data_IF_767372243568
#
_entry.id   IF_767372243568
#
_cell.length_a   1.000
_cell.length_b   1.000
_cell.length_c   1.000
_cell.angle_alpha   90.00
_cell.angle_beta   90.00
_cell.angle_gamma   90.00
#
_symmetry.space_group_name_H-M   'P 1'
#
loop_
_entity.id
_entity.type
_entity.pdbx_description
1 polymer ?
#
# COMPACT_ATOMS: atom_id res chain seq x y z
N UNK A 1 1.32 -5.10 -27.65
CA UNK A 1 2.97 -5.96 -27.04
C UNK A 1 2.94 -7.55 -27.05
N UNK A 2 3.39 -7.84 -28.12
CA UNK A 2 3.69 -9.08 -28.17
C UNK A 2 4.43 -9.65 -27.34
N UNK A 3 4.57 -10.93 -27.02
CA UNK A 3 5.35 -11.58 -25.28
C UNK A 3 6.87 -11.17 -26.26
N UNK A 4 6.90 -11.81 -27.23
CA UNK A 4 8.45 -11.94 -28.26
C UNK A 4 8.96 -10.50 -28.32
N UNK A 5 8.28 -9.80 -28.27
CA UNK A 5 8.86 -8.49 -27.90
C UNK A 5 9.33 -7.77 -26.90
N UNK A 6 9.16 -8.63 -25.73
CA UNK A 6 9.62 -7.79 -24.68
C UNK A 6 11.19 -8.85 -24.23
N UNK A 7 12.03 -7.38 -23.65
CA UNK A 7 12.96 -7.30 -23.37
C UNK A 7 13.42 -8.72 -22.46
N UNK A 8 12.62 -9.24 -21.68
CA UNK A 8 12.47 -9.88 -20.40
C UNK A 8 12.14 -11.15 -20.59
N UNK A 9 13.04 -12.12 -20.23
CA UNK A 9 12.95 -13.44 -20.45
C UNK A 9 12.79 -14.69 -19.47
N UNK A 10 12.04 -15.46 -19.43
CA UNK A 10 11.90 -16.71 -18.79
C UNK A 10 13.44 -17.35 -17.64
N UNK A 11 13.81 -17.60 -17.00
CA UNK A 11 14.52 -18.74 -16.33
C UNK A 11 14.17 -19.72 -15.70
N UNK A 12 15.21 -20.50 -16.21
CA UNK A 12 15.36 -21.51 -15.92
C UNK A 12 15.38 -22.67 -14.18
N UNK A 13 15.93 -21.51 -13.32
CA UNK A 13 16.31 -21.64 -11.88
C UNK A 13 16.22 -20.18 -11.74
N UNK A 14 15.68 -19.83 -10.52
CA UNK A 14 15.40 -18.23 -9.25
C UNK A 14 17.31 -18.28 -8.83
N UNK A 15 17.66 -16.97 -7.69
CA UNK A 15 18.27 -16.81 -7.54
C UNK A 15 18.41 -18.03 -6.49
N UNK A 16 19.62 -18.58 -6.20
CA UNK A 16 19.82 -19.88 -5.02
C UNK A 16 19.42 -18.81 -3.40
N UNK A 17 19.53 -17.87 -3.35
CA UNK A 17 19.00 -16.71 -2.15
C UNK A 17 17.40 -16.76 -1.92
N UNK A 18 16.95 -17.15 -3.08
CA UNK A 18 16.01 -16.87 -3.27
C UNK A 18 15.05 -18.53 -2.66
N UNK A 19 13.97 -18.29 -1.75
CA UNK A 19 13.18 -19.12 -0.84
C UNK A 19 12.08 -19.69 -0.63
N UNK A 20 11.42 -18.23 -0.71
CA UNK A 20 10.32 -18.25 -1.19
C UNK A 20 9.06 -18.54 -2.51
N UNK A 21 8.77 -19.58 -2.52
CA UNK A 21 8.13 -19.76 -3.77
C UNK A 21 7.06 -19.12 -4.21
N UNK A 22 6.48 -17.88 -4.02
CA UNK A 22 6.10 -16.51 -4.55
C UNK A 22 7.18 -16.28 -5.34
N UNK A 23 8.36 -15.69 -4.65
CA UNK A 23 9.21 -15.19 -5.82
C UNK A 23 9.99 -15.58 -6.47
N UNK A 24 10.52 -17.03 -6.08
CA UNK A 24 10.99 -18.06 -6.77
C UNK A 24 10.18 -17.84 -8.56
N UNK A 25 8.61 -18.36 -8.56
CA UNK A 25 8.03 -18.18 -9.44
C UNK A 25 7.81 -17.10 -10.71
N UNK A 26 7.84 -16.41 -9.57
CA UNK A 26 7.89 -14.44 -10.34
C UNK A 26 8.70 -14.28 -10.83
N UNK A 27 10.06 -14.98 -10.78
CA UNK A 27 10.88 -14.55 -10.95
C UNK A 27 11.64 -15.24 -12.03
N UNK A 28 11.28 -16.28 -12.21
CA UNK A 28 11.33 -17.35 -13.36
C UNK A 28 10.38 -17.08 -14.62
N UNK A 29 9.45 -16.49 -14.20
CA UNK A 29 8.29 -16.35 -14.94
C UNK A 29 8.77 -14.82 -15.64
N UNK A 30 9.41 -14.18 -15.16
CA UNK A 30 10.00 -12.72 -15.88
C UNK A 30 8.65 -12.13 -15.40
N UNK A 31 8.13 -11.73 -14.45
CA UNK A 31 7.62 -10.78 -13.39
C UNK A 31 8.30 -9.77 -12.46
N UNK A 32 8.90 -10.36 -12.03
CA UNK A 32 9.61 -9.53 -11.02
C UNK A 32 11.24 -10.15 -11.20
N UNK A 33 12.32 -8.78 -10.53
CA UNK A 33 13.24 -8.80 -10.66
C UNK A 33 13.63 -8.42 -9.22
N UNK A 34 14.46 -9.06 -8.59
CA UNK A 34 15.12 -8.89 -7.14
C UNK A 34 16.17 -8.02 -6.90
N UNK A 35 16.14 -6.95 -6.65
CA UNK A 35 16.84 -5.63 -6.37
C UNK A 35 17.75 -6.35 -5.20
N UNK A 36 17.16 -6.90 -3.77
CA UNK A 36 18.04 -6.73 -2.87
C UNK A 36 16.46 -7.42 -2.37
N UNK A 37 16.90 -7.98 -0.60
CA UNK A 37 15.86 -8.55 0.12
C UNK A 37 14.89 -7.58 0.15
N UNK A 38 13.93 -7.86 -0.04
CA UNK A 38 12.91 -7.47 -0.35
C UNK A 38 12.32 -5.93 -0.86
N UNK A 39 13.19 -5.97 -2.21
CA UNK A 39 12.76 -5.15 -3.31
C UNK A 39 12.86 -5.71 -4.18
N UNK A 40 12.32 -5.24 -5.19
CA UNK A 40 11.59 -5.81 -6.27
C UNK A 40 10.89 -5.04 -7.47
N UNK A 41 11.90 -4.79 -8.65
CA UNK A 41 11.56 -4.10 -9.95
C UNK A 41 10.41 -5.28 -10.49
N UNK A 42 9.26 -4.44 -11.07
CA UNK A 42 8.08 -4.91 -11.59
C UNK A 42 8.61 -4.87 -12.84
N UNK A 43 8.80 -5.98 -13.57
CA UNK A 43 8.92 -6.02 -14.87
C UNK A 43 7.82 -5.78 -15.93
N UNK A 44 7.45 -5.80 -17.50
CA UNK A 44 6.96 -5.40 -17.59
C UNK A 44 5.37 -6.33 -17.67
N UNK A 45 5.72 -7.48 -17.76
CA UNK A 45 4.13 -8.44 -17.39
C UNK A 45 3.74 -8.53 -15.50
N UNK A 46 4.65 -7.88 -14.49
CA UNK A 46 4.68 -8.13 -13.67
C UNK A 46 3.21 -7.01 -12.92
N UNK A 47 3.97 -5.49 -13.86
CA UNK A 47 3.29 -4.46 -13.67
C UNK A 47 2.32 -3.97 -14.54
N UNK A 48 2.06 -5.42 -15.84
CA UNK A 48 0.57 -5.56 -16.54
C UNK A 48 -0.66 -6.02 -15.01
N UNK A 49 0.12 -7.00 -14.47
CA UNK A 49 -0.52 -7.54 -13.53
C UNK A 49 -0.73 -6.30 -12.07
N UNK A 50 0.36 -6.36 -11.77
CA UNK A 50 -0.28 -5.09 -11.11
C UNK A 50 -1.33 -3.99 -10.99
N UNK A 51 -1.34 -3.53 -12.33
CA UNK A 51 -1.71 -1.96 -12.84
C UNK A 51 -3.14 -2.66 -13.01
N UNK A 52 -3.66 -3.95 -13.07
CA UNK A 52 -4.94 -4.94 -13.09
C UNK A 52 -5.47 -4.73 -11.93
N UNK A 53 -4.62 -5.03 -11.17
CA UNK A 53 -5.07 -5.09 -9.53
C UNK A 53 -5.72 -3.81 -9.09
N UNK A 54 -4.46 -3.03 -9.35
CA UNK A 54 -5.16 -1.52 -9.23
C UNK A 54 -6.18 -0.88 -9.41
N UNK A 55 -6.68 -1.28 -11.09
CA UNK A 55 -7.82 -1.34 -11.75
C UNK A 55 -9.05 -1.70 -11.06
N UNK A 56 -9.25 -2.56 -10.58
CA UNK A 56 -10.33 -3.67 -9.79
C UNK A 56 -10.00 -2.55 -8.78
N UNK A 57 -9.17 -2.53 -7.83
CA UNK A 57 -9.44 -1.95 -6.30
C UNK A 57 -10.02 -0.52 -6.56
N UNK A 58 -9.64 0.21 -7.49
CA UNK A 58 -10.06 1.58 -7.66
C UNK A 58 -11.47 1.71 -8.01
N UNK A 59 -11.57 0.78 -8.79
CA UNK A 59 -12.91 0.77 -9.35
C UNK A 59 -13.99 0.24 -8.19
N UNK A 60 -13.86 -0.47 -7.09
CA UNK A 60 -14.60 -0.66 -6.19
C UNK A 60 -14.53 0.38 -5.18
N UNK A 61 -13.06 1.09 -4.69
CA UNK A 61 -13.42 1.93 -3.93
C UNK A 61 -13.91 3.42 -4.67
N UNK A 62 -13.67 3.50 -6.22
CA UNK A 62 -14.92 4.46 -6.34
C UNK A 62 -16.38 4.68 -6.49
N UNK A 63 -16.33 2.90 -6.05
CA UNK A 63 -18.23 2.51 -5.95
C UNK A 63 -18.93 2.74 -4.88
N UNK A 64 -17.69 2.82 -3.11
CA UNK A 64 -18.37 3.40 -2.14
C UNK A 64 -18.03 4.31 -1.64
N UNK A 65 -17.51 5.29 -2.87
CA UNK A 65 -17.78 6.90 -2.83
C UNK A 65 -16.33 7.26 -2.54
N UNK A 66 -15.18 6.93 -2.40
CA UNK A 66 -14.07 7.22 -1.71
C UNK A 66 -13.52 8.18 -3.74
N UNK A 67 -12.96 9.08 -2.68
CA UNK A 67 -11.98 10.21 -3.85
C UNK A 67 -10.36 9.58 -3.66
N UNK A 68 -9.76 9.69 -4.46
CA UNK A 68 -8.79 9.55 -5.09
C UNK A 68 -7.46 10.01 -4.86
N UNK A 69 -6.28 10.74 -4.12
CA UNK A 69 -5.45 11.09 -3.74
C UNK A 69 -4.20 10.38 -3.84
N UNK A 70 -3.33 11.36 -3.84
CA UNK A 70 -1.99 11.06 -3.80
C UNK A 70 -0.82 11.74 -3.04
N UNK A 71 -0.68 12.09 -2.11
CA UNK A 71 0.15 12.11 -1.00
C UNK A 71 1.49 11.65 -1.26
N UNK A 72 2.64 12.77 -0.30
CA UNK A 72 3.63 12.73 -0.42
C UNK A 72 4.37 11.37 -0.12
N UNK A 73 5.88 10.81 -0.31
CA UNK A 73 6.19 9.70 0.20
C UNK A 73 7.38 10.63 1.13
N UNK A 74 7.79 12.07 1.04
CA UNK A 74 8.76 12.30 2.17
C UNK A 74 7.43 12.97 3.06
N UNK A 75 7.94 12.93 4.55
CA UNK A 75 7.42 13.39 5.53
C UNK A 75 7.81 13.95 6.45
N UNK A 76 7.73 14.67 6.84
CA UNK A 76 8.74 15.63 8.03
C UNK A 76 8.53 14.63 9.27
N UNK A 77 9.37 15.18 9.73
CA UNK A 77 9.97 14.38 11.51
C UNK A 77 8.66 15.17 12.57
N UNK A 78 8.72 16.78 12.32
CA UNK A 78 7.47 17.35 13.29
C UNK A 78 6.15 17.00 13.09
N UNK A 79 5.85 16.21 12.28
CA UNK A 79 4.00 15.69 11.73
C UNK A 79 3.95 14.46 12.45
N UNK A 80 5.01 14.18 12.87
CA UNK A 80 4.98 12.21 13.55
C UNK A 80 5.70 12.67 14.80
N UNK A 81 6.66 13.74 15.21
CA UNK A 81 6.47 13.83 16.61
C UNK A 81 5.27 14.12 17.57
N UNK A 82 4.21 14.91 17.15
CA UNK A 82 2.52 14.95 17.49
C UNK A 82 1.93 13.75 17.85
N UNK A 83 2.45 12.63 17.54
CA UNK A 83 1.52 11.18 17.72
C UNK A 83 2.89 10.60 18.63
N UNK A 84 3.94 11.07 18.57
CA UNK A 84 4.68 10.29 19.39
C UNK A 84 5.29 9.20 18.77
N UNK A 85 5.35 8.91 17.38
CA UNK A 85 5.62 7.91 16.30
C UNK A 85 7.40 7.88 15.36
N UNK A 86 7.59 9.46 15.74
CA UNK A 86 9.13 9.44 15.24
C UNK A 86 9.99 8.46 15.82
N UNK A 87 9.80 7.80 16.87
CA UNK A 87 11.25 7.56 18.06
C UNK A 87 10.91 5.96 17.22
N UNK A 88 12.22 5.52 17.31
CA UNK A 88 12.56 4.02 16.94
C UNK A 88 12.19 3.00 17.95
N UNK A 89 11.97 3.38 19.26
CA UNK A 89 12.04 2.56 20.64
C UNK A 89 10.03 2.23 20.10
N UNK A 90 9.42 3.13 19.41
CA UNK A 90 7.85 2.58 19.47
C UNK A 90 7.87 2.48 17.97
N UNK A 91 8.25 3.22 16.67
CA UNK A 91 8.16 2.28 15.37
C UNK A 91 9.25 2.24 14.89
N UNK A 92 10.25 1.24 14.68
CA UNK A 92 11.19 0.98 13.91
C UNK A 92 11.24 0.28 13.05
N UNK A 93 10.38 0.81 12.22
CA UNK A 93 10.25 0.42 10.43
C UNK A 93 10.58 1.75 9.70
N UNK A 94 11.11 2.92 10.40
CA UNK A 94 11.57 3.89 9.24
C UNK A 94 12.45 4.07 8.93
N UNK A 95 12.33 4.73 7.50
CA UNK A 95 13.90 4.80 6.56
C UNK A 95 13.77 6.41 6.89
N UNK A 96 14.23 7.21 7.67
CA UNK A 96 15.02 8.03 7.71
C UNK A 96 16.27 8.73 6.86
N UNK A 97 15.94 10.26 6.48
CA UNK A 97 16.40 10.71 6.00
C UNK A 97 16.98 12.26 6.30
N UNK A 98 17.45 13.05 5.46
CA UNK A 98 17.75 14.62 5.86
C UNK A 98 17.55 15.50 4.41
N UNK A 99 17.49 16.39 4.70
CA UNK A 99 17.62 17.67 3.13
C UNK A 99 19.05 18.35 3.59
N UNK A 100 19.35 19.14 2.59
CA UNK A 100 20.16 19.38 2.86
C UNK A 100 20.71 20.60 3.56
N UNK A 101 19.63 21.03 4.10
CA UNK A 101 19.62 22.36 4.95
C UNK A 101 18.92 21.77 6.62
N UNK A 102 19.53 20.22 6.83
CA UNK A 102 19.43 19.89 7.79
C UNK A 102 18.14 19.29 8.57
N UNK A 103 17.03 19.54 8.07
CA UNK A 103 15.56 19.00 7.71
C UNK A 103 15.68 17.67 7.76
N UNK A 104 15.00 16.89 8.96
CA UNK A 104 14.82 15.52 9.15
C UNK A 104 13.66 14.90 8.71
N UNK A 105 13.73 13.89 7.59
CA UNK A 105 12.65 13.22 7.10
C UNK A 105 12.27 11.46 7.34
N UNK A 106 11.25 11.60 7.11
CA UNK A 106 10.93 9.85 6.97
C UNK A 106 10.60 9.74 5.75
N UNK A 107 10.94 8.42 4.87
CA UNK A 107 9.67 7.64 3.91
C UNK A 107 8.47 7.37 4.12
N UNK A 108 7.60 7.69 3.61
CA UNK A 108 6.33 7.01 4.18
C UNK A 108 6.24 5.89 4.12
N UNK A 109 5.97 5.28 5.77
CA UNK A 109 5.96 4.17 6.00
C UNK A 109 4.01 3.60 5.81
N UNK A 110 3.63 4.28 6.55
CA UNK A 110 2.04 4.87 6.81
C UNK A 110 1.23 6.32 6.32
N UNK A 111 0.26 6.78 6.53
CA UNK A 111 -0.21 7.96 5.83
C UNK A 111 -1.35 8.71 6.72
N UNK A 112 -1.44 8.10 8.21
CA UNK A 112 -2.51 8.52 8.86
C UNK A 112 -2.55 10.84 9.46
N UNK A 113 -1.33 10.42 9.93
CA UNK A 113 -1.01 11.84 10.15
C UNK A 113 -1.06 12.95 8.94
N UNK A 114 -0.35 12.68 7.64
CA UNK A 114 -0.44 13.38 6.29
C UNK A 114 -1.91 13.57 6.21
N UNK A 115 -2.26 12.05 6.12
CA UNK A 115 -3.95 12.51 6.10
C UNK A 115 -4.72 13.33 6.42
N UNK A 116 -5.13 13.07 7.57
CA UNK A 116 -5.47 13.94 9.19
C UNK A 116 -4.82 14.95 9.24
N UNK A 117 -4.11 15.73 8.55
CA UNK A 117 -3.01 16.62 8.39
C UNK A 117 -3.93 18.16 7.11
N UNK A 118 -3.87 16.99 6.03
CA UNK A 118 -4.78 17.50 4.78
C UNK A 118 -5.89 18.01 4.61
N UNK A 119 -6.70 16.54 5.47
CA UNK A 119 -8.06 16.77 5.28
C UNK A 119 -8.59 17.50 6.73
N UNK A 120 -7.72 18.30 7.75
CA UNK A 120 -8.01 19.07 8.70
C UNK A 120 -7.88 21.17 8.61
N UNK A 121 -7.20 20.76 7.03
CA UNK A 121 -7.02 22.11 6.47
C UNK A 121 -8.36 22.31 5.09
N UNK A 122 -8.89 21.27 5.18
CA UNK A 122 -10.15 21.29 3.98
C UNK A 122 -11.64 21.19 4.19
N UNK A 123 -11.71 20.13 5.77
CA UNK A 123 -12.91 20.01 6.51
C UNK A 123 -13.19 21.27 7.35
N UNK A 124 -13.84 22.42 6.90
CA UNK A 124 -13.90 23.42 8.34
C UNK A 124 -15.29 23.27 8.67
N UNK A 125 -15.75 22.36 8.35
CA UNK A 125 -17.60 22.76 9.03
C UNK A 125 -17.96 20.79 9.37
N UNK A 126 -19.11 20.68 10.10
CA UNK A 126 -19.64 19.12 9.66
C UNK A 126 -20.46 18.68 8.27
N UNK A 127 -20.99 20.21 7.89
CA UNK A 127 -21.45 20.10 6.34
C UNK A 127 -20.23 19.06 5.18
N UNK A 128 -19.27 19.59 5.43
CA UNK A 128 -18.28 19.16 4.59
C UNK A 128 -17.98 17.68 4.65
N UNK A 129 -18.63 17.08 6.23
CA UNK A 129 -18.33 15.27 6.26
C UNK A 129 -20.15 14.68 5.07
N UNK A 130 -19.32 13.34 5.15
CA UNK A 130 -18.39 12.22 4.85
C UNK A 130 -17.55 13.11 3.93
N UNK A 131 -16.44 12.60 4.59
CA UNK A 131 -15.10 12.60 3.80
C UNK A 131 -14.61 10.73 3.55
N UNK A 132 -14.71 10.17 2.04
CA UNK A 132 -13.82 9.09 2.20
C UNK A 132 -12.10 9.28 1.07
N UNK A 133 -11.48 9.65 1.80
CA UNK A 133 -10.21 10.05 0.74
C UNK A 133 -9.50 8.53 0.81
N UNK A 134 -8.96 7.78 -0.88
CA UNK A 134 -8.07 7.09 -0.57
C UNK A 134 -6.32 7.34 -1.48
N UNK A 135 -6.03 6.17 -1.86
CA UNK A 135 -4.67 6.42 -2.31
C UNK A 135 -3.89 5.24 -2.35
N UNK A 136 -3.41 5.18 -3.69
CA UNK A 136 -2.14 4.24 -4.00
C UNK A 136 -0.86 4.95 -3.51
N UNK A 137 -0.19 4.83 -2.83
CA UNK A 137 0.89 5.05 -2.62
C UNK A 137 2.04 3.98 -2.06
N UNK A 138 3.50 4.69 -2.87
CA UNK A 138 5.01 3.48 -2.51
C UNK A 138 4.77 4.04 -0.51
N UNK A 139 4.62 2.69 0.05
CA UNK A 139 5.18 2.68 1.45
C UNK A 139 6.84 1.67 1.60
N UNK A 140 7.48 2.57 2.25
CA UNK A 140 9.03 2.45 3.31
C UNK A 140 8.68 1.71 4.06
N UNK A 141 9.39 0.48 4.73
CA UNK A 141 9.56 -0.19 6.17
C UNK A 141 10.72 -0.85 5.84
N UNK A 142 11.57 -0.36 6.89
CA UNK A 142 12.80 -0.90 7.26
C UNK A 142 12.58 -2.58 7.74
N UNK A 143 11.99 -3.28 7.23
CA UNK A 143 11.89 -4.18 8.22
C UNK A 143 13.30 -4.97 8.35
N UNK A 144 13.38 -5.41 9.45
CA UNK A 144 14.61 -6.04 9.99
C UNK A 144 14.69 -7.68 9.44
N UNK A 145 13.83 -8.41 8.46
CA UNK A 145 13.76 -10.02 7.97
C UNK A 145 12.87 -9.06 6.71
N UNK A 146 13.24 -9.24 5.78
CA UNK A 146 12.20 -9.80 4.86
C UNK A 146 11.61 -10.70 4.68
N UNK A 147 10.64 -11.19 4.76
CA UNK A 147 10.68 -12.74 4.79
C UNK A 147 9.19 -12.97 3.68
N UNK A 148 8.90 -14.33 3.04
CA UNK A 148 8.39 -15.47 2.51
C UNK A 148 8.25 -14.09 0.76
N UNK A 149 9.29 -13.68 0.19
CA UNK A 149 9.58 -13.47 -1.24
C UNK A 149 8.81 -11.81 -1.18
N UNK A 150 7.53 -11.43 -1.87
CA UNK A 150 7.04 -10.92 -2.12
C UNK A 150 6.01 -10.08 -0.94
N UNK A 151 5.82 -10.79 -0.88
CA UNK A 151 4.60 -10.92 0.76
C UNK A 151 4.65 -10.17 2.12
N UNK A 152 6.01 -9.76 2.30
CA UNK A 152 6.64 -9.06 3.31
C UNK A 152 7.93 -8.13 2.77
N UNK A 153 7.76 -7.19 1.91
CA UNK A 153 9.04 -6.19 1.40
C UNK A 153 9.07 -4.65 2.25
N UNK A 154 9.97 -3.89 2.02
CA UNK A 154 10.61 -3.12 2.10
C UNK A 154 10.05 -1.92 1.38
N UNK A 155 9.83 -1.98 0.20
CA UNK A 155 9.38 -1.23 -0.48
C UNK A 155 7.99 -1.72 -1.62
N UNK A 156 6.76 -1.46 -1.34
CA UNK A 156 5.65 -1.49 -1.84
C UNK A 156 4.44 -0.36 -2.13
N UNK A 157 3.59 -1.06 -3.14
CA UNK A 157 1.99 -0.19 -3.38
C UNK A 157 1.49 -0.65 -2.43
N UNK A 158 0.58 0.23 -1.81
CA UNK A 158 -0.45 0.05 -0.58
C UNK A 158 -1.61 0.69 -1.24
N UNK A 159 -2.49 0.76 -1.21
CA UNK A 159 -4.17 1.13 -1.07
C UNK A 159 -4.10 1.27 0.59
N UNK A 160 -4.58 2.40 0.97
CA UNK A 160 -5.19 2.76 1.98
C UNK A 160 -6.33 3.56 1.87
N UNK A 161 -7.25 3.80 2.64
CA UNK A 161 -8.49 4.49 2.44
C UNK A 161 -8.35 5.20 3.86
N UNK A 162 -9.09 6.10 4.08
CA UNK A 162 -9.38 7.04 5.20
C UNK A 162 -10.93 7.78 5.30
N UNK A 163 -11.46 7.49 6.33
CA UNK A 163 -13.01 7.61 6.10
C UNK A 163 -12.84 9.01 7.41
N UNK A 164 -13.62 9.70 7.37
CA UNK A 164 -14.29 11.02 8.41
C UNK A 164 -15.54 10.99 8.23
N UNK A 165 -16.11 10.64 9.59
CA UNK A 165 -18.04 10.75 9.67
C UNK A 165 -18.25 11.51 10.58
N UNK A 166 -19.21 12.09 10.33
CA UNK A 166 -19.88 12.90 11.17
C UNK A 166 -20.63 12.04 12.53
N UNK A 167 -20.43 10.90 12.58
CA UNK A 167 -21.45 9.78 13.71
C UNK A 167 -20.53 8.11 13.71
N UNK A 168 -20.43 7.83 14.75
CA UNK A 168 -20.08 6.22 14.94
C UNK A 168 -21.16 5.48 13.72
N UNK A 169 -22.31 6.03 13.92
CA UNK A 169 -23.58 4.94 12.96
C UNK A 169 -23.12 5.02 11.42
N UNK A 170 -22.45 6.16 11.04
CA UNK A 170 -22.20 6.37 9.59
C UNK A 170 -20.72 6.11 9.46
N UNK A 171 -20.09 6.05 10.17
CA UNK A 171 -18.75 5.30 10.23
C UNK A 171 -18.49 3.82 10.29
N UNK A 172 -19.85 2.71 11.17
CA UNK A 172 -20.25 1.68 10.98
C UNK A 172 -20.93 1.10 10.14
N UNK A 173 -21.70 2.02 9.05
CA UNK A 173 -22.33 2.20 7.68
C UNK A 173 -21.03 2.15 6.71
N UNK A 174 -20.08 2.82 6.99
CA UNK A 174 -19.00 2.85 5.54
C UNK A 174 -18.08 1.42 5.93
N UNK A 175 -17.43 1.80 6.96
CA UNK A 175 -17.00 0.04 7.41
C UNK A 175 -17.73 -1.11 6.69
N UNK A 176 -18.74 -1.64 7.06
CA UNK A 176 -19.58 -2.21 6.42
C UNK A 176 -19.54 -2.45 4.86
N UNK A 177 -19.83 -1.00 4.41
CA UNK A 177 -19.71 -1.04 2.82
C UNK A 177 -18.29 -1.32 2.69
N UNK A 178 -17.24 -0.79 3.15
CA UNK A 178 -15.74 -1.01 2.93
C UNK A 178 -15.28 -3.06 2.69
N UNK A 179 -15.90 -3.29 3.46
CA UNK A 179 -15.83 -4.58 4.08
C UNK A 179 -16.27 -5.57 3.15
N UNK A 180 -17.47 -5.37 2.38
CA UNK A 180 -18.41 -5.48 1.42
C UNK A 180 -17.45 -5.73 0.12
N UNK A 181 -16.99 -4.13 -0.01
CA UNK A 181 -16.12 -3.89 -1.46
C UNK A 181 -14.67 -4.72 -1.34
N UNK A 182 -13.92 -5.18 -0.33
CA UNK A 182 -13.31 -5.79 -0.19
C UNK A 182 -13.56 -7.46 -0.58
N UNK A 183 -14.32 -8.11 -0.04
CA UNK A 183 -14.94 -9.38 -0.43
C UNK A 183 -14.75 -9.30 -2.25
N UNK A 184 -15.69 -8.11 -2.54
CA UNK A 184 -15.44 -8.44 -3.94
C UNK A 184 -14.11 -8.11 -4.95
N UNK A 185 -13.70 -7.05 -4.30
CA UNK A 185 -11.97 -7.19 -5.08
C UNK A 185 -11.24 -8.29 -4.78
N UNK A 186 -11.38 -9.50 -3.59
CA UNK A 186 -10.95 -10.47 -3.68
C UNK A 186 -11.42 -11.89 -4.59
N UNK A 187 -12.70 -11.52 -4.90
CA UNK A 187 -13.45 -12.70 -5.61
C UNK A 187 -12.89 -12.10 -7.51
N UNK A 188 -12.93 -10.59 -7.65
CA UNK A 188 -12.55 -10.13 -8.84
C UNK A 188 -11.02 -10.29 -9.31
N UNK A 189 -9.74 -10.36 -8.26
CA UNK A 189 -8.44 -10.72 -8.43
C UNK A 189 -8.73 -12.12 -8.69
N UNK A 190 -9.48 -13.14 -8.64
CA UNK A 190 -9.57 -14.62 -8.25
C UNK A 190 -8.70 -15.43 -7.63
N UNK A 191 -9.06 -14.48 -6.08
CA UNK A 191 -8.59 -15.20 -4.92
C UNK A 191 -9.96 -16.81 -4.45
N UNK A 192 -11.38 -16.66 -5.41
CA UNK A 192 -12.37 -17.14 -5.33
C UNK A 192 -13.11 -16.53 -3.98
N UNK A 193 -13.64 -17.56 -3.56
CA UNK A 193 -15.10 -17.19 -2.21
C UNK A 193 -14.51 -17.37 -0.90
N UNK A 194 -13.71 -16.06 -1.03
CA UNK A 194 -13.28 -15.71 0.54
C UNK A 194 -14.17 -15.72 1.62
N UNK A 195 -14.84 -16.80 2.18
CA UNK A 195 -15.40 -17.52 3.35
C UNK A 195 -14.90 -16.11 4.49
N UNK A 196 -15.98 -15.15 5.02
CA UNK A 196 -15.39 -13.95 5.87
C UNK A 196 -14.84 -15.02 7.20
N UNK A 197 -13.96 -15.83 7.20
CA UNK A 197 -12.72 -15.59 8.12
C UNK A 197 -13.08 -14.37 8.61
N UNK A 198 -13.23 -13.77 9.86
CA UNK A 198 -13.16 -12.62 11.12
C UNK A 198 -12.24 -11.69 10.43
N UNK A 199 -12.62 -11.17 9.55
CA UNK A 199 -11.31 -9.50 9.50
C UNK A 199 -11.48 -9.37 10.93
N UNK A 200 -10.72 -9.75 12.41
CA UNK A 200 -10.70 -9.03 13.39
C UNK A 200 -9.41 -8.69 13.40
N UNK A 201 -9.44 -7.66 13.60
CA UNK A 201 -7.63 -6.57 13.54
C UNK A 201 -6.84 -6.12 12.56
N UNK A 202 -8.21 -5.09 11.54
CA UNK A 202 -7.64 -4.66 10.67
C UNK A 202 -7.46 -3.52 11.32
#
# INVERSE_FOLDING_TARGET
MRQSQLFTKTFKQAPKDEVAKNAELLIRAGFVHKEMAGVYTFLPLGLRVLNKIIGIIREEMNAVGGQEVLLSALQEKSLWEKTDRWDDTKVDIWFKTMLKNGTELGLGSTHEEPMTRLLSQHINSYRDLPVLAYQFQMKFRNETRAKSGIMRVREFIMKDLYSCARSEEEHARFYAGLRAAYIRIFERVGLGEVRSYRLRHL
#
